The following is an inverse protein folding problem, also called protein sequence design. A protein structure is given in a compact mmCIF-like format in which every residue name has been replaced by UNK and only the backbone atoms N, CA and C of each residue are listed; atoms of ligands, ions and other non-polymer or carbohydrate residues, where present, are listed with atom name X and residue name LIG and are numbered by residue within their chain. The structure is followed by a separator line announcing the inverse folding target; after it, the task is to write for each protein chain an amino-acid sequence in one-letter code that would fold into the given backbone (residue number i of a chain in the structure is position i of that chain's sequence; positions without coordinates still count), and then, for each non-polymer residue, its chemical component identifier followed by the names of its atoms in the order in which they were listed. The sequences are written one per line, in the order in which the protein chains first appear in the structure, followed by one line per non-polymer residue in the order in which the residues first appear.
data_IF_561032895208
#
_entry.id   IF_561032895208
#
_cell.length_a   1.000
_cell.length_b   1.000
_cell.length_c   1.000
_cell.angle_alpha   90.00
_cell.angle_beta   90.00
_cell.angle_gamma   90.00
#
_symmetry.space_group_name_H-M   'P 1'
#
loop_
_entity.id
_entity.type
_entity.pdbx_description
1 polymer ?
#
# COMPACT_ATOMS: atom_id res chain seq x y z
N UNK A 1 -22.87 6.29 3.24
CA UNK A 1 -21.59 7.14 3.68
C UNK A 1 -20.72 7.16 2.58
N UNK A 2 -20.20 8.82 2.33
CA UNK A 2 -19.44 8.80 1.30
C UNK A 2 -18.09 9.05 2.14
N UNK A 3 -17.13 8.39 1.03
CA UNK A 3 -15.37 8.17 1.74
C UNK A 3 -14.95 9.68 2.79
N UNK A 4 -15.29 10.83 1.95
CA UNK A 4 -14.82 12.03 2.79
C UNK A 4 -14.84 11.93 4.10
N UNK A 5 -16.55 11.06 4.56
CA UNK A 5 -17.23 11.45 5.78
C UNK A 5 -16.54 10.53 6.38
N UNK A 6 -16.35 9.34 6.14
CA UNK A 6 -15.14 8.47 7.22
C UNK A 6 -13.94 8.76 7.57
N UNK A 7 -13.14 9.59 6.31
CA UNK A 7 -11.67 10.11 6.71
C UNK A 7 -11.91 11.60 7.86
N UNK A 8 -13.28 12.56 7.56
CA UNK A 8 -13.18 13.23 8.14
C UNK A 8 -13.36 13.01 10.34
N UNK A 9 -13.94 11.54 9.98
CA UNK A 9 -14.35 10.63 11.42
C UNK A 9 -13.16 10.23 11.68
N UNK A 10 -11.96 10.05 11.09
CA UNK A 10 -10.96 9.53 11.57
C UNK A 10 -10.85 8.10 11.34
N UNK A 11 -12.00 7.33 10.87
CA UNK A 11 -12.22 5.76 10.44
C UNK A 11 -11.47 5.34 9.40
N UNK A 12 -10.30 5.38 9.75
CA UNK A 12 -9.42 4.76 8.64
C UNK A 12 -9.39 3.37 8.08
N UNK A 13 -9.66 2.90 8.69
CA UNK A 13 -9.83 1.26 8.68
C UNK A 13 -11.02 1.17 7.75
N UNK A 14 -12.04 1.62 7.87
CA UNK A 14 -13.48 1.89 7.50
C UNK A 14 -13.47 2.20 5.99
N UNK A 15 -12.73 3.31 5.74
CA UNK A 15 -12.76 3.88 4.76
C UNK A 15 -11.72 3.33 3.74
N UNK A 16 -10.64 2.65 4.26
CA UNK A 16 -9.55 1.54 3.56
C UNK A 16 -10.45 0.52 3.06
N UNK A 17 -10.98 -0.49 3.79
CA UNK A 17 -12.10 -1.03 3.35
C UNK A 17 -13.24 -0.99 2.34
N UNK A 18 -13.71 0.48 2.41
CA UNK A 18 -14.76 0.38 1.72
C UNK A 18 -14.28 1.09 0.50
N UNK A 19 -12.92 1.97 0.45
CA UNK A 19 -12.23 1.94 -1.00
C UNK A 19 -11.58 0.81 -1.88
N UNK A 20 -11.07 -0.46 -0.74
CA UNK A 20 -11.08 -1.38 -1.34
C UNK A 20 -12.23 -2.47 -2.05
N UNK A 21 -12.87 -2.30 -1.42
CA UNK A 21 -14.44 -3.11 -2.11
C UNK A 21 -14.82 -2.29 -3.11
N UNK A 22 -14.78 -1.25 -3.44
CA UNK A 22 -15.16 -0.53 -4.37
C UNK A 22 -14.36 -0.04 -5.40
N UNK A 23 -12.79 -0.86 -5.61
CA UNK A 23 -12.20 -1.05 -6.25
C UNK A 23 -11.32 0.48 -6.67
N UNK A 24 -11.49 1.55 -5.92
CA UNK A 24 -11.62 2.68 -6.17
C UNK A 24 -9.74 2.96 -5.48
N UNK A 25 -8.90 2.64 -6.60
CA UNK A 25 -7.15 3.23 -6.52
C UNK A 25 -6.74 4.49 -5.78
N UNK A 26 -7.44 5.31 -6.54
CA UNK A 26 -7.32 6.69 -6.02
C UNK A 26 -7.93 7.20 -4.55
N UNK A 27 -8.50 6.66 -4.56
CA UNK A 27 -9.27 6.76 -2.69
C UNK A 27 -8.66 5.73 -1.81
N UNK A 28 -8.46 4.60 -2.24
CA UNK A 28 -7.12 3.88 -1.60
C UNK A 28 -5.95 5.03 -0.96
N UNK A 29 -5.56 5.21 -2.21
CA UNK A 29 -3.84 6.03 -1.66
C UNK A 29 -4.33 7.22 -1.07
N UNK A 30 -5.05 7.61 -1.06
CA UNK A 30 -5.24 8.68 0.16
C UNK A 30 -5.45 8.63 1.45
N UNK A 31 -6.55 7.20 2.03
CA UNK A 31 -6.10 6.45 3.02
C UNK A 31 -4.64 5.95 3.59
N UNK A 32 -4.28 5.88 2.64
CA UNK A 32 -3.12 4.69 2.73
C UNK A 32 -1.95 6.14 3.01
N UNK A 33 -1.97 7.48 2.32
CA UNK A 33 -0.96 8.38 2.71
C UNK A 33 -1.30 9.08 4.25
N UNK A 34 -2.69 8.95 4.61
CA UNK A 34 -3.32 9.25 6.03
C UNK A 34 -2.84 8.50 7.11
N UNK A 35 -2.62 7.08 6.90
CA UNK A 35 -2.22 6.25 7.66
C UNK A 35 -0.82 6.42 7.88
N UNK A 36 -0.22 6.36 6.63
CA UNK A 36 1.74 6.57 6.80
C UNK A 36 1.90 7.88 7.83
N UNK A 37 1.85 8.88 7.30
CA UNK A 37 1.60 10.37 8.14
C UNK A 37 0.82 9.89 9.74
N UNK A 38 0.14 8.95 10.04
CA UNK A 38 -0.27 8.85 11.81
C UNK A 38 0.41 7.45 12.13
N UNK A 39 1.55 7.17 11.41
CA UNK A 39 2.21 5.49 11.46
C UNK A 39 1.41 4.67 12.21
N UNK A 40 0.06 4.26 11.50
CA UNK A 40 -0.89 3.51 11.53
C UNK A 40 -0.70 2.37 10.61
N UNK A 41 -0.26 2.49 9.59
CA UNK A 41 -0.43 1.68 8.17
C UNK A 41 -0.47 0.22 8.72
N UNK A 42 0.73 -0.10 9.23
CA UNK A 42 0.85 -1.63 9.42
C UNK A 42 -0.31 -2.18 10.27
N UNK A 43 -0.59 -1.52 11.41
CA UNK A 43 -2.25 -1.92 12.17
C UNK A 43 -3.13 -1.86 11.54
N UNK A 44 -3.35 -0.99 10.48
CA UNK A 44 -4.87 -1.72 9.78
C UNK A 44 -4.32 -2.56 8.37
N UNK A 45 -3.09 -2.82 7.83
CA UNK A 45 -2.97 -3.50 7.18
C UNK A 45 -3.40 -5.40 7.45
N UNK A 46 -3.08 -5.14 8.89
CA UNK A 46 -2.82 -6.44 9.10
C UNK A 46 -4.51 -6.90 9.97
N UNK A 47 -5.24 -6.14 9.67
CA UNK A 47 -6.73 -6.39 9.69
C UNK A 47 -7.43 -6.81 8.22
N UNK A 48 -6.62 -6.81 7.37
CA UNK A 48 -7.15 -7.27 5.94
C UNK A 48 -7.50 -8.39 5.99
N UNK A 49 -8.02 -9.17 5.53
CA UNK A 49 -8.04 -10.44 4.69
C UNK A 49 -7.23 -10.44 3.15
N UNK A 50 -6.91 -11.84 2.93
CA UNK A 50 -5.55 -11.83 1.68
C UNK A 50 -6.42 -11.57 0.51
N UNK A 51 -8.01 -11.25 0.46
CA UNK A 51 -8.52 -10.76 -1.14
C UNK A 51 -8.41 -8.98 -0.93
N UNK A 52 -8.72 -8.60 -0.13
CA UNK A 52 -7.80 -6.66 0.26
C UNK A 52 -6.60 -7.04 0.53
N UNK A 53 -5.83 -7.81 0.82
CA UNK A 53 -4.37 -7.62 0.73
C UNK A 53 -4.02 -7.98 -1.00
N UNK A 54 -4.82 -8.72 -1.70
CA UNK A 54 -4.37 -9.01 -3.23
C UNK A 54 -4.63 -7.38 -3.86
N UNK A 55 -6.16 -7.13 -3.57
CA UNK A 55 -6.53 -6.05 -4.56
C UNK A 55 -5.25 -4.47 -4.28
N UNK A 56 -4.89 -4.39 -3.10
CA UNK A 56 -4.14 -3.15 -2.27
C UNK A 56 -2.58 -3.44 -3.18
N UNK A 57 -2.25 -4.60 -3.17
CA UNK A 57 -0.82 -5.19 -4.32
C UNK A 57 -0.94 -5.09 -5.74
N UNK A 58 -2.53 -4.97 -5.64
CA UNK A 58 -2.54 -4.88 -7.59
C UNK A 58 -2.78 -2.91 -7.55
N UNK A 59 -3.07 -2.07 -6.27
CA UNK A 59 -2.78 -0.63 -6.74
C UNK A 59 -1.62 -0.30 -6.39
N UNK A 60 -0.88 -0.75 -5.38
CA UNK A 60 0.45 -0.62 -5.09
C UNK A 60 0.89 -0.35 -6.31
N UNK A 61 1.36 -1.84 -7.42
CA UNK A 61 1.90 -1.80 -8.43
C UNK A 61 2.00 -0.80 -9.77
N UNK A 62 0.65 0.17 -9.80
CA UNK A 62 0.41 0.88 -10.45
C UNK A 62 0.69 2.04 -9.63
N UNK A 63 0.61 2.50 -8.41
CA UNK A 63 1.19 3.53 -7.88
C UNK A 63 2.86 3.33 -8.01
N UNK A 64 3.18 2.65 -7.95
CA UNK A 64 4.74 2.36 -8.24
C UNK A 64 5.28 3.22 -9.28
N UNK A 65 4.57 3.30 -10.26
CA UNK A 65 4.92 3.84 -11.55
C UNK A 65 5.37 4.92 -11.74
N UNK A 66 4.64 5.75 -10.80
CA UNK A 66 4.79 7.47 -10.34
C UNK A 66 5.33 8.00 -9.25
N UNK A 67 6.50 8.93 -9.73
CA UNK A 67 7.59 9.60 -8.48
C UNK A 67 6.34 9.45 -7.22
N UNK A 68 5.28 9.98 -7.79
CA UNK A 68 4.52 10.76 -6.49
C UNK A 68 3.49 10.12 -5.56
N UNK A 69 3.62 8.85 -6.31
CA UNK A 69 2.86 7.81 -5.70
C UNK A 69 3.52 6.49 -4.91
N UNK A 70 4.82 6.38 -5.52
CA UNK A 70 5.99 5.40 -5.49
C UNK A 70 6.02 5.40 -3.90
N UNK A 71 6.33 6.12 -2.71
CA UNK A 71 6.82 6.13 -1.36
C UNK A 71 5.02 5.17 -0.55
N UNK A 72 4.00 5.79 -0.85
CA UNK A 72 2.99 4.85 -0.61
C UNK A 72 2.98 3.57 -1.16
N UNK A 73 3.50 3.41 -2.12
CA UNK A 73 3.17 2.05 -2.85
C UNK A 73 4.70 1.05 -2.10
N UNK A 74 5.21 1.22 -2.02
CA UNK A 74 6.55 0.97 -1.71
C UNK A 74 6.67 0.95 0.46
N UNK A 75 6.04 1.96 0.95
CA UNK A 75 5.37 1.30 2.91
C UNK A 75 4.71 0.48 2.38
N UNK A 76 3.08 0.01 1.77
CA UNK A 76 2.16 -0.85 1.57
C UNK A 76 3.19 -2.05 1.22
N UNK A 77 4.27 -2.08 0.32
CA UNK A 77 4.88 -3.37 -0.12
C UNK A 77 5.46 -3.89 1.24
N UNK A 78 6.13 -3.20 1.55
CA UNK A 78 7.12 -3.25 2.65
C UNK A 78 6.47 -3.92 4.11
N UNK A 79 5.10 -3.23 4.27
CA UNK A 79 4.41 -3.41 5.56
C UNK A 79 3.75 -4.58 5.48
N UNK A 80 3.16 -4.92 3.95
CA UNK A 80 2.96 -6.75 4.00
C UNK A 80 3.99 -7.37 3.80
N UNK A 81 4.89 -7.30 3.19
CA UNK A 81 6.43 -8.17 3.37
C UNK A 81 6.62 -8.84 4.88
N UNK A 82 6.48 -7.73 5.63
CA UNK A 82 6.78 -7.83 7.18
C UNK A 82 5.58 -8.56 8.10
N UNK A 83 4.41 -8.08 7.40
CA UNK A 83 3.01 -8.81 8.37
C UNK A 83 2.59 -10.56 8.40
N UNK A 84 2.93 -10.80 7.05
CA UNK A 84 2.86 -11.98 6.20
C UNK A 84 3.99 -13.38 6.76
N UNK A 85 3.74 -14.15 7.29
CA UNK A 85 4.98 -15.07 6.83
C UNK A 85 5.61 -15.65 5.03
N UNK A 86 6.38 -15.65 5.07
CA UNK A 86 6.88 -16.66 3.47
C UNK A 86 5.83 -17.51 2.79
N UNK A 87 5.58 -18.34 3.98
CA UNK A 87 4.61 -19.65 2.96
C UNK A 87 3.08 -18.55 2.41
N UNK A 88 2.71 -17.90 3.58
CA UNK A 88 1.73 -17.57 3.00
C UNK A 88 1.38 -16.10 1.97
N UNK A 89 2.71 -15.34 2.00
CA UNK A 89 3.24 -14.43 0.95
C UNK A 89 3.12 -15.38 -0.58
N UNK A 90 3.21 -16.65 -0.55
CA UNK A 90 3.75 -17.44 -1.80
C UNK A 90 2.26 -17.94 -2.12
N UNK A 91 1.41 -18.00 -1.52
CA UNK A 91 -0.11 -18.24 -1.96
C UNK A 91 -0.95 -17.27 -2.59
N UNK A 92 -0.68 -16.03 -2.54
CA UNK A 92 -0.60 -15.07 -3.33
C UNK A 92 -0.58 -14.63 -4.51
N UNK A 93 -1.84 -14.48 -5.21
CA UNK A 93 -1.54 -14.29 -6.60
C UNK A 93 -0.96 -13.60 -7.31
N UNK A 94 -0.04 -13.82 -7.98
CA UNK A 94 1.36 -13.29 -8.89
C UNK A 94 2.00 -12.59 -7.95
N UNK A 95 2.53 -13.18 -6.97
CA UNK A 95 3.24 -12.37 -5.84
C UNK A 95 4.41 -12.09 -6.57
N UNK A 96 5.22 -13.00 -7.32
CA UNK A 96 6.46 -13.27 -7.75
C UNK A 96 6.51 -11.64 -9.22
N UNK A 97 5.45 -11.99 -9.82
CA UNK A 97 5.46 -10.46 -10.63
C UNK A 97 5.24 -9.08 -10.35
N UNK A 98 4.45 -9.05 -9.04
CA UNK A 98 4.28 -7.89 -7.89
C UNK A 98 5.66 -7.80 -7.36
N UNK A 99 6.57 -8.80 -6.88
CA UNK A 99 7.70 -8.46 -6.41
C UNK A 99 9.09 -7.54 -7.28
N UNK A 100 8.95 -8.28 -8.55
CA UNK A 100 9.19 -8.13 -9.46
C UNK A 100 9.71 -6.78 -9.75
N UNK A 101 8.20 -6.17 -10.15
CA UNK A 101 7.72 -4.62 -10.55
C UNK A 101 8.38 -3.55 -9.46
N UNK A 102 8.36 -4.24 -8.49
CA UNK A 102 8.78 -3.05 -7.82
C UNK A 102 10.58 -3.15 -7.50
N UNK A 103 11.31 -3.89 -8.33
CA UNK A 103 12.95 -3.74 -8.05
C UNK A 103 13.56 -2.78 -9.03
N UNK A 104 13.17 -1.99 -9.98
CA UNK A 104 13.56 -1.17 -10.63
C UNK A 104 13.77 0.30 -9.84
N UNK A 105 12.19 -0.19 -9.37
CA UNK A 105 12.00 1.59 -8.76
C UNK A 105 12.31 1.35 -6.97
N UNK A 106 12.45 0.46 -6.47
CA UNK A 106 13.54 0.62 -5.00
C UNK A 106 14.90 0.55 -5.16
N UNK A 107 15.29 0.35 -5.84
CA UNK A 107 16.70 0.75 -6.51
C UNK A 107 17.03 2.16 -6.78
N UNK A 108 15.75 2.98 -7.42
CA UNK A 108 15.77 4.49 -7.88
C UNK A 108 15.53 5.34 -6.48
N UNK A 109 14.58 4.48 -5.85
CA UNK A 109 13.78 5.10 -4.21
C UNK A 109 15.61 5.23 -3.76
N UNK A 110 16.22 4.22 -2.87
CA UNK A 110 17.74 3.92 -2.33
C UNK A 110 18.47 5.21 -3.09
N UNK A 111 18.78 5.09 -4.48
CA UNK A 111 19.62 6.02 -5.01
C UNK A 111 19.30 7.34 -4.91
N UNK A 112 17.66 8.18 -4.89
CA UNK A 112 17.22 9.41 -4.76
C UNK A 112 17.22 9.75 -3.37
N UNK A 113 17.26 8.78 -1.99
CA UNK A 113 17.04 8.80 -0.83
C UNK A 113 18.78 9.30 -0.44
N UNK A 114 19.75 8.66 -1.59
CA UNK A 114 21.47 8.87 -0.92
C UNK A 114 21.44 10.35 -1.86
N UNK A 115 20.71 10.89 -2.35
CA UNK A 115 21.38 12.47 -3.48
C UNK A 115 20.63 13.30 -2.36
N UNK A 116 19.96 13.48 -1.77
CA UNK A 116 19.18 14.02 -1.38
C UNK A 116 19.63 14.21 0.04
N UNK A 117 20.45 13.20 0.63
CA UNK A 117 21.96 13.17 2.15
C UNK A 117 22.54 13.50 1.86
N UNK A 118 23.45 14.52 0.64
CA UNK A 118 24.25 15.60 0.77
C UNK A 118 23.84 16.72 0.39
#
# INVERSE_FOLDING_TARGET
MTLNNLLEQDRFQEALEFALGLVRPFCALKVIDRLIDRDELMSALMKLDKQRIQILLDFATQWNTNSRTSLASQNVLNCILKSLPPDELLELPNIRSVVESFIPYTKRWVFQQFLIGF
#
